data_IF_588794162249
#
_entry.id   IF_588794162249
#
_cell.length_a   1.000
_cell.length_b   1.000
_cell.length_c   1.000
_cell.angle_alpha   90.00
_cell.angle_beta   90.00
_cell.angle_gamma   90.00
#
_symmetry.space_group_name_H-M   'P 1'
#
loop_
_entity.id
_entity.type
_entity.pdbx_description
1 polymer ?
#
# COMPACT_ATOMS: atom_id res chain seq x y z
N UNK A 1 -47.87 -13.44 23.75
CA UNK A 1 -46.53 -13.19 24.64
C UNK A 1 -45.13 -12.92 23.93
N UNK A 2 -45.27 -11.58 23.76
CA UNK A 2 -43.95 -10.75 23.64
C UNK A 2 -43.81 -9.79 23.08
N UNK A 3 -43.94 -8.90 24.43
CA UNK A 3 -44.00 -7.23 24.66
C UNK A 3 -42.67 -6.75 24.42
N UNK A 4 -42.51 -6.23 23.11
CA UNK A 4 -41.20 -5.99 22.95
C UNK A 4 -41.48 -4.85 21.84
N UNK A 5 -42.77 -3.53 21.97
CA UNK A 5 -43.07 -2.23 21.53
C UNK A 5 -43.28 -1.19 22.48
N UNK A 6 -43.15 -1.47 23.74
CA UNK A 6 -44.19 -0.27 24.80
C UNK A 6 -43.24 0.76 24.51
N UNK A 7 -43.36 1.51 23.41
CA UNK A 7 -42.41 2.98 23.40
C UNK A 7 -42.37 3.52 22.04
N UNK A 8 -43.16 2.84 20.93
CA UNK A 8 -43.07 3.62 19.55
C UNK A 8 -44.29 4.95 19.79
N UNK A 9 -43.00 6.35 19.90
CA UNK A 9 -42.79 7.45 19.88
C UNK A 9 -44.65 7.58 18.71
N UNK A 10 -45.87 8.22 19.01
CA UNK A 10 -46.39 7.92 18.26
C UNK A 10 -46.34 9.51 17.63
N UNK A 11 -45.56 9.56 16.44
CA UNK A 11 -45.01 10.10 15.49
C UNK A 11 -45.92 11.08 14.62
N UNK A 12 -47.10 10.39 14.25
CA UNK A 12 -48.44 10.74 13.73
C UNK A 12 -49.04 12.28 14.76
N UNK A 13 -49.26 11.64 16.35
CA UNK A 13 -49.93 12.33 17.05
C UNK A 13 -48.82 13.54 17.17
N UNK A 14 -47.58 13.60 17.39
CA UNK A 14 -46.65 14.74 17.73
C UNK A 14 -46.51 15.52 16.20
N UNK A 15 -46.54 15.12 14.95
CA UNK A 15 -46.72 15.80 13.95
C UNK A 15 -48.05 16.65 13.81
N UNK A 16 -48.87 16.07 13.87
CA UNK A 16 -50.16 17.09 14.25
C UNK A 16 -50.31 17.95 15.15
N UNK A 17 -49.55 17.65 16.41
CA UNK A 17 -49.83 19.23 17.73
C UNK A 17 -49.02 19.96 16.89
N UNK A 18 -47.34 19.78 16.26
CA UNK A 18 -46.53 20.83 15.81
C UNK A 18 -47.25 21.52 14.79
N UNK A 19 -47.78 20.77 13.28
CA UNK A 19 -48.57 21.75 12.36
C UNK A 19 -49.42 22.35 12.91
N UNK A 20 -50.40 21.75 14.11
CA UNK A 20 -51.69 22.60 14.05
C UNK A 20 -50.72 23.73 15.09
N UNK A 21 -49.62 23.93 15.68
CA UNK A 21 -49.46 24.77 16.39
C UNK A 21 -48.80 25.68 15.42
N UNK A 22 -47.86 25.56 13.84
CA UNK A 22 -47.41 26.26 13.60
C UNK A 22 -48.45 27.08 12.80
N UNK A 23 -49.59 26.48 12.21
CA UNK A 23 -50.30 27.21 11.22
C UNK A 23 -51.56 27.82 12.49
N UNK A 24 -51.39 27.62 13.68
CA UNK A 24 -52.40 28.61 14.29
C UNK A 24 -51.75 30.09 14.41
N UNK A 25 -50.83 30.06 14.08
CA UNK A 25 -49.80 31.60 14.11
C UNK A 25 -49.20 31.82 12.69
N UNK A 26 -49.01 30.86 11.38
CA UNK A 26 -48.80 31.22 10.57
C UNK A 26 -49.89 30.98 9.51
N UNK A 27 -50.22 31.62 8.53
CA UNK A 27 -50.98 32.03 7.45
C UNK A 27 -50.01 30.93 6.37
N UNK A 28 -50.65 29.67 5.99
CA UNK A 28 -50.29 28.87 4.70
C UNK A 28 -50.91 28.17 4.05
N UNK A 29 -50.85 28.58 2.46
CA UNK A 29 -51.62 28.03 1.82
C UNK A 29 -52.06 27.19 1.48
N UNK A 30 -53.25 26.10 1.48
CA UNK A 30 -53.57 25.06 1.11
C UNK A 30 -52.61 24.07 0.11
N UNK A 31 -52.27 24.62 -0.83
CA UNK A 31 -51.32 23.77 -1.58
C UNK A 31 -50.01 23.33 -0.98
N UNK A 32 -49.49 24.23 0.00
CA UNK A 32 -48.05 23.80 1.02
C UNK A 32 -48.43 22.83 1.62
N UNK A 33 -49.68 22.91 2.80
CA UNK A 33 -50.23 21.77 3.83
C UNK A 33 -49.45 20.37 3.17
N UNK A 34 -49.70 19.46 2.35
CA UNK A 34 -49.17 18.24 2.08
C UNK A 34 -47.76 18.19 2.74
N UNK A 35 -46.82 19.07 1.89
CA UNK A 35 -45.57 19.41 1.89
C UNK A 35 -45.17 19.13 3.20
N UNK A 36 -45.52 20.09 4.04
CA UNK A 36 -45.14 20.77 5.41
C UNK A 36 -45.23 19.44 6.77
N UNK A 37 -46.59 18.65 6.54
CA UNK A 37 -46.82 17.71 7.23
C UNK A 37 -45.42 16.84 7.10
N UNK A 38 -45.49 16.28 5.46
CA UNK A 38 -44.53 15.38 5.24
C UNK A 38 -43.33 15.91 6.03
N UNK A 39 -42.51 16.68 5.55
CA UNK A 39 -41.21 17.33 6.08
C UNK A 39 -40.89 17.31 7.39
N UNK A 40 -42.25 17.57 8.19
CA UNK A 40 -42.18 17.57 9.98
C UNK A 40 -41.74 15.78 10.09
N UNK A 41 -42.68 14.78 9.52
CA UNK A 41 -42.77 13.71 9.81
C UNK A 41 -41.65 12.81 9.58
N UNK A 42 -40.78 13.12 8.23
CA UNK A 42 -39.94 13.10 8.10
C UNK A 42 -38.42 13.46 9.01
N UNK A 43 -38.43 14.36 9.55
CA UNK A 43 -37.35 15.29 10.18
C UNK A 43 -37.66 14.60 11.63
N UNK A 44 -39.20 14.09 12.26
CA UNK A 44 -39.06 13.18 13.58
C UNK A 44 -39.03 11.62 12.96
N UNK A 45 -38.99 11.48 12.14
CA UNK A 45 -38.54 9.96 12.28
C UNK A 45 -36.93 9.89 11.82
N UNK A 46 -36.34 10.82 11.09
CA UNK A 46 -34.84 11.00 10.97
C UNK A 46 -34.10 11.37 12.19
N UNK A 47 -34.65 11.85 13.23
CA UNK A 47 -34.37 12.46 14.77
C UNK A 47 -34.03 11.05 15.44
N UNK A 48 -32.81 10.78 15.83
CA UNK A 48 -32.24 9.23 16.55
C UNK A 48 -32.03 8.26 15.90
N UNK A 49 -32.24 8.40 14.24
CA UNK A 49 -32.04 7.13 13.51
C UNK A 49 -30.57 7.73 13.00
N UNK A 50 -29.59 7.11 13.41
CA UNK A 50 -28.15 7.44 12.63
C UNK A 50 -28.19 7.20 11.18
N UNK A 51 -28.44 8.36 10.55
CA UNK A 51 -28.21 8.67 9.14
C UNK A 51 -27.60 6.87 7.96
N UNK A 52 -28.37 5.81 8.13
CA UNK A 52 -28.18 4.88 7.42
C UNK A 52 -27.02 5.36 6.29
N UNK A 53 -25.87 5.70 6.18
CA UNK A 53 -25.19 5.90 4.88
C UNK A 53 -25.44 5.03 3.86
N UNK A 54 -26.57 5.65 2.82
CA UNK A 54 -27.14 5.37 1.63
C UNK A 54 -26.37 4.22 1.38
N UNK A 55 -26.32 2.82 1.46
CA UNK A 55 -25.64 1.67 1.59
C UNK A 55 -24.17 2.26 0.00
N UNK A 56 -23.48 2.11 0.69
CA UNK A 56 -22.54 2.01 -0.49
C UNK A 56 -21.82 1.30 -0.63
N UNK A 57 -22.73 0.80 -2.01
CA UNK A 57 -21.96 0.02 -2.99
C UNK A 57 -20.61 0.14 -2.80
N UNK A 58 -19.62 -0.16 -2.05
CA UNK A 58 -18.77 0.10 -1.78
C UNK A 58 -17.44 0.14 -3.13
N UNK A 59 -17.83 1.39 -3.79
CA UNK A 59 -17.62 1.60 -5.02
C UNK A 59 -16.06 1.28 -5.44
N UNK A 60 -16.38 0.15 -6.06
CA UNK A 60 -15.07 -0.64 -6.38
C UNK A 60 -14.15 0.20 -7.14
N UNK A 61 -13.22 0.52 -6.84
CA UNK A 61 -12.83 1.66 -7.42
C UNK A 61 -12.60 1.58 -8.88
N UNK A 62 -12.66 2.68 -9.63
CA UNK A 62 -13.40 1.96 -10.77
C UNK A 62 -11.71 1.91 -11.69
N UNK A 63 -11.65 0.99 -12.67
CA UNK A 63 -10.74 0.90 -13.18
C UNK A 63 -9.54 1.92 -13.55
N UNK A 64 -10.55 2.97 -14.37
CA UNK A 64 -9.52 4.30 -14.41
C UNK A 64 -8.91 4.73 -13.28
N UNK A 65 -10.24 5.14 -11.97
CA UNK A 65 -9.71 5.44 -10.54
C UNK A 65 -8.39 4.62 -10.34
N UNK A 66 -7.64 3.37 -10.45
CA UNK A 66 -6.70 2.09 -10.44
C UNK A 66 -5.73 2.59 -10.96
N UNK A 67 -6.07 2.83 -12.53
CA UNK A 67 -5.24 3.35 -13.30
C UNK A 67 -4.28 4.57 -12.85
N UNK A 68 -5.27 5.71 -12.60
CA UNK A 68 -5.08 7.04 -12.15
C UNK A 68 -4.00 6.70 -10.56
N UNK A 69 -4.80 6.13 -9.98
CA UNK A 69 -3.80 5.79 -8.60
C UNK A 69 -2.26 5.51 -8.61
N UNK A 70 -1.90 4.74 -9.53
CA UNK A 70 -0.16 4.51 -10.09
C UNK A 70 0.02 5.35 -10.57
N UNK A 71 1.12 6.20 -10.11
CA UNK A 71 2.15 6.94 -11.03
C UNK A 71 3.46 6.60 -10.68
N UNK A 72 4.65 6.55 -11.29
CA UNK A 72 5.72 6.27 -11.38
C UNK A 72 6.89 6.74 -9.95
N UNK A 73 6.37 7.81 -9.62
CA UNK A 73 6.42 8.57 -8.35
C UNK A 73 5.91 7.82 -6.72
N UNK A 74 4.71 7.93 -7.08
CA UNK A 74 4.11 7.84 -6.31
C UNK A 74 2.60 6.73 -6.22
N UNK A 75 2.24 6.29 -4.87
CA UNK A 75 0.59 5.35 -5.18
C UNK A 75 -0.27 6.52 -4.22
N UNK A 76 -1.22 6.43 -4.92
CA UNK A 76 -2.32 7.25 -4.20
C UNK A 76 -3.13 6.34 -3.53
N UNK A 77 -3.45 6.41 -2.05
CA UNK A 77 -3.98 5.84 -1.25
C UNK A 77 -5.45 5.76 -1.86
N UNK A 78 -6.46 5.08 -1.15
CA UNK A 78 -7.46 5.00 -1.33
C UNK A 78 -8.31 5.20 0.13
N UNK A 79 -7.74 5.23 1.24
CA UNK A 79 -7.89 5.73 2.61
C UNK A 79 -8.42 7.16 2.66
N UNK A 80 -6.94 7.40 2.15
CA UNK A 80 -6.66 9.05 2.78
C UNK A 80 -7.06 10.28 1.30
N UNK A 81 -6.92 9.36 0.03
CA UNK A 81 -6.33 10.18 -0.98
C UNK A 81 -4.90 10.43 -1.25
N UNK A 82 -4.22 10.75 -0.67
CA UNK A 82 -2.69 11.41 -0.27
C UNK A 82 -1.85 10.02 -1.00
N UNK A 83 -1.16 11.12 -1.80
CA UNK A 83 0.09 10.25 -2.36
C UNK A 83 1.02 9.67 -1.77
N UNK A 84 1.80 8.48 -1.92
CA UNK A 84 2.70 7.95 -0.88
C UNK A 84 3.89 6.89 -1.79
N UNK A 85 5.16 7.23 -1.41
CA UNK A 85 5.99 5.80 -2.02
C UNK A 85 5.97 4.54 -1.59
N UNK A 86 5.35 4.56 -0.63
CA UNK A 86 5.09 2.84 -0.44
C UNK A 86 3.30 2.98 0.72
N UNK A 87 2.53 2.27 -0.20
CA UNK A 87 1.35 2.06 0.95
C UNK A 87 1.63 0.98 1.98
N UNK A 88 2.35 0.34 1.84
CA UNK A 88 2.52 -0.64 3.25
C UNK A 88 3.02 0.17 4.31
N UNK A 89 3.26 1.04 4.63
CA UNK A 89 3.41 1.86 5.71
C UNK A 89 2.34 2.41 6.36
N UNK A 90 1.73 3.10 5.21
CA UNK A 90 0.42 3.62 6.08
C UNK A 90 -0.74 2.72 6.15
N UNK A 91 -0.68 1.48 5.08
CA UNK A 91 -1.42 0.38 5.64
C UNK A 91 -1.41 0.23 7.16
N UNK A 92 -0.26 -0.35 7.20
CA UNK A 92 -0.09 -1.08 9.16
C UNK A 92 -0.42 0.08 9.77
N UNK A 93 -0.45 1.57 9.33
CA UNK A 93 -1.41 2.50 10.61
C UNK A 93 -2.39 2.09 11.06
N UNK A 94 -2.95 1.60 9.60
CA UNK A 94 -4.80 1.61 10.08
C UNK A 94 -4.82 0.25 9.72
N UNK A 95 -4.36 -0.63 10.84
CA UNK A 95 -4.37 -2.15 10.85
C UNK A 95 -4.73 -3.03 10.01
N UNK A 96 -4.33 -2.38 8.63
CA UNK A 96 -4.89 -3.27 7.18
C UNK A 96 -3.43 -3.98 6.87
N UNK A 97 -4.04 -5.23 6.80
CA UNK A 97 -2.97 -6.11 5.59
C UNK A 97 -3.20 -5.46 4.33
N UNK A 98 -2.00 -5.30 3.10
CA UNK A 98 -2.31 -5.67 1.83
C UNK A 98 -3.45 -6.31 1.30
N UNK A 99 -3.80 -7.37 1.66
CA UNK A 99 -4.62 -8.14 0.72
C UNK A 99 -5.73 -7.92 1.32
N UNK A 100 -6.12 -7.27 2.48
CA UNK A 100 -7.45 -6.82 2.99
C UNK A 100 -7.56 -5.53 2.41
N UNK A 101 -6.69 -4.72 1.98
CA UNK A 101 -6.44 -3.24 1.01
C UNK A 101 -7.18 -3.71 0.15
N UNK A 102 -7.06 -4.41 -0.59
CA UNK A 102 -7.12 -5.35 -1.81
C UNK A 102 -8.31 -5.46 -1.83
N UNK A 103 -9.02 -6.54 -0.92
CA UNK A 103 -10.37 -6.95 -1.16
C UNK A 103 -11.16 -5.94 -0.69
N UNK A 104 -10.98 -4.77 0.16
CA UNK A 104 -12.00 -4.02 0.76
C UNK A 104 -12.50 -2.98 -0.64
N UNK A 105 -11.42 -2.39 -0.98
CA UNK A 105 -11.27 -1.36 -2.27
C UNK A 105 -11.23 -2.36 -3.99
N UNK A 106 -11.69 -3.41 -4.09
CA UNK A 106 -11.85 -3.83 -5.07
C UNK A 106 -10.40 -4.14 -6.10
N UNK A 107 -9.35 -4.30 -5.77
CA UNK A 107 -8.13 -3.88 -6.63
C UNK A 107 -7.63 -5.35 -7.32
N UNK A 108 -6.96 -5.30 -8.13
CA UNK A 108 -6.06 -6.46 -8.65
C UNK A 108 -5.16 -6.94 -7.80
N UNK A 109 -4.90 -8.39 -8.07
CA UNK A 109 -4.16 -9.09 -7.36
C UNK A 109 -2.71 -8.50 -7.31
N UNK A 110 -2.79 -8.23 -8.85
CA UNK A 110 -1.25 -7.41 -9.41
C UNK A 110 -1.14 -5.89 -9.22
N UNK A 111 -2.12 -5.30 -8.11
CA UNK A 111 -1.67 -3.78 -7.86
C UNK A 111 -0.27 -3.53 -6.87
N UNK A 112 0.35 -3.06 -7.09
CA UNK A 112 1.70 -2.81 -6.80
C UNK A 112 1.59 -1.39 -5.43
N UNK A 113 1.78 -1.78 -4.41
CA UNK A 113 2.24 -1.81 -2.97
C UNK A 113 2.92 -0.57 -2.53
N UNK A 114 4.15 -0.43 -3.62
CA UNK A 114 5.21 1.19 -4.18
C UNK A 114 5.48 1.15 -4.93
N UNK A 115 5.45 2.46 -5.19
CA UNK A 115 5.94 3.26 -6.42
C UNK A 115 7.19 2.72 -7.35
N UNK A 116 7.15 2.92 -8.38
CA UNK A 116 8.01 2.35 -9.70
C UNK A 116 9.49 2.75 -9.29
N UNK A 117 9.61 4.43 -8.95
CA UNK A 117 10.86 4.56 -8.29
C UNK A 117 11.17 4.25 -7.18
N UNK A 118 10.83 3.91 -6.49
CA UNK A 118 11.53 3.55 -5.02
C UNK A 118 11.86 2.10 -5.19
N UNK A 119 11.13 1.21 -5.73
CA UNK A 119 11.52 -0.38 -5.95
C UNK A 119 12.89 -0.09 -7.13
N UNK A 120 12.80 0.79 -8.02
CA UNK A 120 14.08 0.65 -8.77
C UNK A 120 15.50 1.63 -7.92
N UNK A 121 15.10 2.70 -6.98
CA UNK A 121 16.11 2.29 -6.47
C UNK A 121 16.51 1.86 -5.44
N UNK A 122 15.89 1.03 -4.34
CA UNK A 122 15.91 0.21 -3.45
C UNK A 122 16.66 -1.04 -4.16
N UNK A 123 16.06 -1.18 -5.50
CA UNK A 123 17.01 -2.55 -6.47
C UNK A 123 18.53 -2.16 -6.70
N UNK A 124 18.72 -0.78 -6.98
CA UNK A 124 19.99 -0.35 -7.39
C UNK A 124 20.92 -0.20 -6.21
N UNK A 125 20.54 0.15 -5.20
CA UNK A 125 21.27 -0.02 -3.90
C UNK A 125 21.61 -1.87 -3.72
N UNK A 126 20.57 -2.81 -3.94
CA UNK A 126 20.62 -3.44 -3.60
C UNK A 126 21.73 -4.44 -4.50
N UNK A 127 21.57 -3.62 -5.67
CA UNK A 127 23.05 -4.42 -6.58
C UNK A 127 24.07 -3.46 -6.20
N UNK A 128 24.50 -2.43 -6.15
CA UNK A 128 25.43 -2.16 -5.28
C UNK A 128 26.24 -2.55 -4.11
N UNK A 129 24.94 -3.04 -3.18
CA UNK A 129 25.49 -4.02 -2.08
C UNK A 129 26.10 -5.30 -2.21
N UNK A 130 25.76 -5.60 -3.58
CA UNK A 130 26.37 -7.16 -3.81
C UNK A 130 25.13 -8.12 -3.80
N UNK A 131 23.99 -7.58 -3.42
CA UNK A 131 22.69 -9.13 -3.77
C UNK A 131 22.68 -9.24 -5.20
N UNK A 132 22.43 -9.96 -5.54
CA UNK A 132 22.51 -11.05 -6.37
C UNK A 132 24.35 -11.46 -7.28
N UNK A 133 25.07 -10.68 -6.86
CA UNK A 133 26.50 -11.30 -7.51
C UNK A 133 26.71 -13.10 -8.06
N UNK A 134 26.53 -13.54 -6.56
CA UNK A 134 26.78 -14.89 -6.64
C UNK A 134 25.53 -15.76 -7.16
N UNK A 135 24.00 -15.68 -8.09
CA UNK A 135 23.45 -16.07 -8.56
C UNK A 135 24.26 -15.61 -10.01
N UNK A 136 24.19 -14.38 -10.81
CA UNK A 136 25.30 -13.93 -11.72
C UNK A 136 26.72 -14.86 -11.84
N UNK A 137 27.25 -15.14 -10.71
CA UNK A 137 29.04 -16.24 -10.86
C UNK A 137 28.43 -17.50 -11.40
N UNK A 138 27.41 -18.33 -10.46
CA UNK A 138 26.65 -19.71 -10.66
C UNK A 138 26.84 -19.76 -12.04
N UNK A 139 25.45 -18.99 -12.67
CA UNK A 139 24.66 -19.06 -13.93
C UNK A 139 25.95 -19.01 -15.17
N UNK A 140 27.16 -17.88 -14.86
CA UNK A 140 28.05 -17.93 -15.86
C UNK A 140 29.01 -19.09 -15.41
N UNK A 141 28.97 -19.51 -14.51
CA UNK A 141 30.22 -20.61 -14.34
C UNK A 141 29.20 -21.82 -15.36
N UNK A 142 27.89 -22.11 -15.23
CA UNK A 142 26.74 -22.75 -15.91
C UNK A 142 26.87 -22.58 -17.43
N UNK A 143 26.92 -21.68 -17.76
CA UNK A 143 26.90 -20.91 -19.23
C UNK A 143 28.53 -21.47 -20.29
N UNK A 144 29.18 -21.03 -19.22
CA UNK A 144 30.66 -21.78 -19.13
C UNK A 144 31.03 -23.38 -19.55
N UNK A 145 30.62 -23.82 -18.47
CA UNK A 145 30.30 -25.11 -18.67
C UNK A 145 29.81 -26.45 -19.75
N UNK A 146 28.57 -25.44 -20.14
CA UNK A 146 27.76 -25.73 -21.42
C UNK A 146 27.99 -25.28 -22.52
N UNK A 147 29.26 -24.85 -23.30
CA UNK A 147 29.65 -24.11 -24.32
C UNK A 147 30.11 -25.79 -25.00
N UNK A 148 29.94 -26.12 -26.25
CA UNK A 148 30.19 -27.18 -26.69
C UNK A 148 31.67 -27.27 -27.46
N UNK A 149 32.63 -27.82 -26.88
CA UNK A 149 34.46 -27.99 -26.98
C UNK A 149 34.12 -28.88 -28.64
N UNK A 150 34.11 -28.02 -29.27
CA UNK A 150 35.12 -28.54 -30.77
C UNK A 150 35.71 -27.47 -30.94
N UNK A 151 37.16 -28.86 -30.54
CA UNK A 151 38.58 -28.44 -31.46
C UNK A 151 39.21 -29.07 -30.35
N UNK A 152 39.84 -30.04 -30.22
CA UNK A 152 41.45 -30.94 -29.86
C UNK A 152 41.77 -31.25 -31.18
N UNK A 153 42.66 -30.86 -32.21
CA UNK A 153 43.88 -31.56 -32.57
C UNK A 153 44.92 -30.64 -32.56
N UNK A 154 46.29 -31.62 -32.71
CA UNK A 154 47.66 -30.28 -32.90
C UNK A 154 48.34 -30.33 -31.77
N UNK A 155 48.39 -31.70 -30.90
CA UNK A 155 50.05 -31.95 -30.61
C UNK A 155 51.33 -31.34 -30.06
N UNK A 156 51.87 -31.78 -29.03
CA UNK A 156 53.18 -31.10 -28.79
C UNK A 156 54.41 -31.73 -28.41
N UNK A 157 55.65 -31.43 -28.22
CA UNK A 157 56.85 -31.60 -27.33
C UNK A 157 57.36 -30.38 -27.13
N UNK A 158 57.35 -30.13 -25.73
CA UNK A 158 58.49 -30.50 -24.79
C UNK A 158 60.06 -29.24 -24.79
N UNK A 159 59.92 -28.41 -23.40
CA UNK A 159 61.18 -27.53 -22.95
C UNK A 159 62.66 -28.35 -22.97
N UNK A 160 63.65 -27.41 -22.39
CA UNK A 160 63.76 -25.71 -21.86
C UNK A 160 65.31 -25.36 -22.18
N UNK A 161 65.95 -24.34 -22.09
CA UNK A 161 66.19 -23.95 -20.76
C UNK A 161 66.30 -22.31 -20.37
N UNK A 162 66.02 -22.20 -19.29
CA UNK A 162 66.89 -20.76 -18.43
C UNK A 162 68.32 -20.24 -18.39
N UNK A 163 68.92 -19.06 -18.31
CA UNK A 163 68.29 -18.31 -16.86
C UNK A 163 69.15 -16.91 -17.52
N UNK A 164 68.59 -15.57 -16.93
CA UNK A 164 69.36 -14.34 -16.49
C UNK A 164 68.59 -13.67 -15.36
N UNK A 165 69.25 -13.24 -14.28
CA UNK A 165 68.90 -12.73 -12.78
C UNK A 165 68.65 -11.10 -13.07
N UNK A 166 67.96 -10.33 -12.22
CA UNK A 166 67.89 -9.20 -11.79
C UNK A 166 67.03 -9.16 -10.97
N UNK A 167 66.41 -9.26 -9.30
CA UNK A 167 66.52 -8.24 -8.37
C UNK A 167 65.59 -7.61 -7.91
N UNK A 168 65.20 -7.39 -6.55
CA UNK A 168 64.27 -6.81 -5.93
C UNK A 168 65.10 -5.45 -5.20
N UNK A 169 64.05 -4.46 -4.29
CA UNK A 169 62.91 -5.03 -3.66
C UNK A 169 61.94 -3.75 -3.25
N UNK A 170 61.35 -3.98 -2.41
CA UNK A 170 61.10 -3.01 -1.35
C UNK A 170 59.25 -3.11 -1.36
N UNK A 171 58.62 -4.19 -0.61
CA UNK A 171 58.01 -3.92 1.27
C UNK A 171 57.12 -2.81 1.10
N UNK A 172 55.39 -3.23 1.25
CA UNK A 172 54.55 -3.66 2.13
C UNK A 172 54.34 -2.93 3.01
N UNK A 173 52.85 -2.79 3.72
CA UNK A 173 51.93 -3.36 4.05
C UNK A 173 50.48 -2.54 3.69
N UNK A 174 49.34 -3.08 3.60
CA UNK A 174 47.93 -2.78 4.17
C UNK A 174 47.77 -2.17 5.32
N UNK A 175 46.27 -1.58 5.21
CA UNK A 175 45.73 -1.05 6.37
C UNK A 175 44.09 -1.46 6.43
N UNK A 176 43.46 -2.28 7.05
CA UNK A 176 42.07 -2.99 7.29
C UNK A 176 41.57 -1.50 8.15
N UNK A 177 40.64 -1.38 8.05
CA UNK A 177 39.52 -0.74 8.59
C UNK A 177 38.89 -1.33 9.85
N UNK A 178 39.14 -1.58 10.77
CA UNK A 178 37.71 -2.00 12.20
C UNK A 178 36.66 -1.65 11.87
N UNK A 179 35.98 -3.01 12.14
CA UNK A 179 34.32 -2.82 12.45
C UNK A 179 34.74 -2.86 14.25
N UNK A 180 33.76 -1.36 14.36
CA UNK A 180 33.18 -1.26 15.95
C UNK A 180 32.23 -1.70 16.19
N UNK A 181 32.28 -2.81 16.90
CA UNK A 181 30.96 -3.43 17.41
C UNK A 181 29.94 -2.55 17.80
N UNK A 182 28.89 -2.89 17.69
CA UNK A 182 27.87 -2.41 18.73
C UNK A 182 27.90 -2.31 20.02
N UNK A 183 27.71 -1.62 21.29
CA UNK A 183 27.42 -1.33 22.61
C UNK A 183 26.24 -1.31 23.05
N UNK A 184 25.36 -2.15 23.73
CA UNK A 184 24.16 -1.52 23.97
C UNK A 184 23.84 -0.54 24.94
N UNK A 185 22.94 -0.80 26.45
CA UNK A 185 22.21 0.03 27.08
C UNK A 185 22.17 0.93 27.88
N UNK A 186 21.71 1.63 28.05
CA UNK A 186 21.14 2.45 29.25
C UNK A 186 19.93 3.18 29.12
N UNK A 187 18.86 2.70 29.84
CA UNK A 187 18.05 3.38 31.23
C UNK A 187 18.35 4.80 31.92
N UNK A 188 17.59 5.79 31.72
CA UNK A 188 17.19 6.43 32.84
C UNK A 188 15.50 6.75 32.64
N UNK A 189 14.85 6.41 33.43
CA UNK A 189 14.17 7.48 34.09
C UNK A 189 12.53 8.03 33.88
#
# INVERSE_FOLDING_TARGET
MSETEAAAVDLSGLTSDIVSAYVSKNNVPSAELPTLIRSVYDALRTIGKPATPAADETPKATPAQIRKSITVDHLVSFIDGKPYKSLKRHLTKHGLTPEAYRAKFGLPRDYPMVAESYARQRSELARSLGLGQIRRERAKAKAAASAPNVAEMVETPAPPPAPVIAEAPAEVPAKKPARRSRAAKAAAE
#
